data_IF_384302436758
#
_entry.id   IF_384302436758
#
_cell.length_a   1.000
_cell.length_b   1.000
_cell.length_c   1.000
_cell.angle_alpha   90.00
_cell.angle_beta   90.00
_cell.angle_gamma   90.00
#
_symmetry.space_group_name_H-M   'P 1'
#
loop_
_entity.id
_entity.type
_entity.pdbx_description
1 polymer ?
#
# COMPACT_ATOMS: atom_id res chain seq x y z
N UNK A 1 -1.74 -22.28 18.40
CA UNK A 1 -2.39 -20.77 18.51
C UNK A 1 -1.60 -19.61 17.40
N UNK A 2 -2.12 -19.55 16.18
CA UNK A 2 -1.29 -18.86 15.42
C UNK A 2 -1.80 -17.36 15.74
N UNK A 3 -1.02 -16.18 15.85
CA UNK A 3 -1.36 -14.95 15.67
C UNK A 3 -1.56 -14.62 14.46
N UNK A 4 -2.37 -12.88 14.10
CA UNK A 4 -2.57 -12.68 13.36
C UNK A 4 -2.07 -12.96 11.70
N UNK A 5 -0.50 -12.70 11.98
CA UNK A 5 0.68 -12.98 10.91
C UNK A 5 0.96 -14.19 10.76
N UNK A 6 0.23 -15.34 10.96
CA UNK A 6 0.14 -16.81 10.00
C UNK A 6 -1.16 -16.41 8.70
N UNK A 7 -2.03 -15.65 8.80
CA UNK A 7 -2.74 -15.32 7.80
C UNK A 7 -2.61 -14.98 6.85
N UNK A 8 -1.29 -13.82 6.77
CA UNK A 8 -1.09 -13.27 5.87
C UNK A 8 -0.28 -13.89 4.95
N UNK A 9 0.60 -14.39 5.66
CA UNK A 9 1.43 -15.78 5.58
C UNK A 9 1.12 -16.81 4.84
N UNK A 10 -0.01 -17.11 5.37
CA UNK A 10 -0.86 -17.87 4.25
C UNK A 10 -1.22 -17.46 2.45
N UNK A 11 -1.62 -16.65 2.51
CA UNK A 11 -2.96 -15.76 1.57
C UNK A 11 -1.00 -15.48 0.66
N UNK A 12 -0.05 -15.01 1.24
CA UNK A 12 1.33 -15.02 0.35
C UNK A 12 1.42 -16.36 -0.27
N UNK A 13 1.46 -17.16 0.33
CA UNK A 13 1.54 -18.75 -0.04
C UNK A 13 1.03 -19.29 -1.11
N UNK A 14 -0.30 -19.21 -1.20
CA UNK A 14 -1.32 -19.50 -1.80
C UNK A 14 -0.81 -19.23 -2.99
N UNK A 15 -0.63 -17.27 -3.30
CA UNK A 15 -0.63 -16.33 -4.32
C UNK A 15 0.65 -16.67 -5.00
N UNK A 16 1.52 -17.14 -4.50
CA UNK A 16 3.01 -17.53 -5.00
C UNK A 16 2.65 -18.76 -5.79
N UNK A 17 2.26 -19.95 -5.19
CA UNK A 17 2.09 -21.03 -5.25
C UNK A 17 1.19 -21.38 -6.84
N UNK A 18 0.44 -20.17 -7.06
CA UNK A 18 -0.22 -19.72 -8.54
C UNK A 18 1.24 -19.44 -9.80
N UNK A 19 2.25 -19.39 -9.51
CA UNK A 19 2.75 -19.14 -10.36
C UNK A 19 3.42 -17.86 -11.02
N UNK A 20 2.21 -16.78 -10.78
CA UNK A 20 1.70 -15.73 -11.35
C UNK A 20 2.05 -13.96 -10.32
N UNK A 21 2.31 -14.80 -9.28
CA UNK A 21 2.94 -13.29 -8.27
C UNK A 21 4.32 -12.83 -8.68
N UNK A 22 4.42 -11.92 -9.04
CA UNK A 22 5.67 -10.79 -8.58
C UNK A 22 5.29 -9.57 -7.37
N UNK A 23 6.72 -9.71 -6.51
CA UNK A 23 6.27 -9.14 -5.40
C UNK A 23 7.59 -8.29 -5.44
N UNK A 24 7.90 -7.20 -4.71
CA UNK A 24 8.79 -6.35 -3.87
C UNK A 24 8.21 -5.67 -2.91
N UNK A 25 9.02 -5.79 -1.74
CA UNK A 25 9.31 -5.47 -0.47
C UNK A 25 10.33 -4.33 -0.20
N UNK A 26 10.00 -3.82 0.69
CA UNK A 26 10.79 -2.55 0.81
C UNK A 26 10.65 -1.42 -0.12
N UNK A 27 9.95 -1.20 -0.95
CA UNK A 27 9.53 -0.28 -1.92
C UNK A 27 8.49 0.58 -1.72
N UNK A 28 8.68 1.90 -0.70
CA UNK A 28 7.56 2.63 -1.11
C UNK A 28 7.10 3.43 -2.53
N UNK A 29 6.60 3.52 -2.57
CA UNK A 29 5.43 4.65 -3.25
C UNK A 29 5.22 5.65 -3.32
N UNK A 30 6.10 6.34 -4.26
CA UNK A 30 5.82 8.01 -4.33
C UNK A 30 4.76 8.54 -5.31
N UNK A 31 4.70 7.90 -6.44
CA UNK A 31 4.23 8.42 -7.34
C UNK A 31 2.86 7.54 -8.04
N UNK A 32 1.67 7.77 -8.59
CA UNK A 32 0.89 6.86 -9.06
C UNK A 32 0.15 7.74 -10.68
N UNK A 33 0.48 7.61 -12.13
CA UNK A 33 0.42 8.29 -12.92
C UNK A 33 -0.80 7.43 -13.67
N UNK A 34 -2.22 7.49 -13.85
CA UNK A 34 -2.81 7.09 -14.84
C UNK A 34 -3.24 7.39 -15.99
N UNK A 35 -2.60 6.51 -17.10
CA UNK A 35 -2.97 6.95 -18.36
C UNK A 35 -4.00 6.31 -19.14
N UNK A 36 -5.31 6.19 -18.90
CA UNK A 36 -6.64 5.47 -18.91
C UNK A 36 -6.51 4.01 -19.36
N UNK A 37 -5.52 3.56 -20.31
CA UNK A 37 -4.81 2.20 -20.75
C UNK A 37 -3.94 1.68 -19.71
N UNK A 38 -2.89 2.30 -18.80
CA UNK A 38 -2.23 1.63 -18.28
C UNK A 38 -2.36 2.68 -17.05
N UNK A 39 -1.20 2.25 -15.93
CA UNK A 39 -1.19 3.01 -14.86
C UNK A 39 0.44 2.86 -14.41
N UNK A 40 0.69 3.85 -14.38
CA UNK A 40 2.27 4.22 -13.82
C UNK A 40 2.52 4.43 -12.50
N UNK A 41 3.58 3.60 -11.60
CA UNK A 41 3.91 3.75 -10.05
C UNK A 41 5.45 3.70 -10.05
N UNK A 42 5.52 4.75 -9.31
CA UNK A 42 7.09 4.84 -9.35
C UNK A 42 7.54 5.02 -8.11
N UNK A 43 8.40 4.39 -7.41
CA UNK A 43 9.05 4.12 -6.13
C UNK A 43 9.54 5.22 -5.71
N UNK A 44 9.95 6.01 -4.60
CA UNK A 44 10.45 6.66 -3.60
C UNK A 44 12.21 7.01 -4.16
N UNK A 45 12.16 5.78 -4.60
CA UNK A 45 14.21 6.65 -4.63
C UNK A 45 13.85 6.45 -6.28
N UNK A 46 13.04 6.07 -6.91
CA UNK A 46 12.59 6.71 -8.42
C UNK A 46 13.94 5.53 -9.39
N UNK A 47 14.43 4.49 -8.50
CA UNK A 47 14.80 3.63 -9.07
C UNK A 47 14.14 2.92 -9.83
N UNK A 48 12.82 2.19 -9.18
CA UNK A 48 11.87 1.09 -10.02
C UNK A 48 10.57 1.98 -10.38
N UNK A 49 10.20 1.98 -11.40
CA UNK A 49 8.85 2.21 -12.54
C UNK A 49 7.90 0.70 -12.69
N UNK A 50 6.66 1.17 -12.23
CA UNK A 50 5.98 -0.58 -12.06
C UNK A 50 5.03 0.05 -13.41
N UNK A 51 4.61 -1.02 -14.42
CA UNK A 51 3.34 -0.51 -15.13
C UNK A 51 2.56 -2.04 -14.97
N UNK A 52 1.01 -1.60 -15.28
CA UNK A 52 0.11 -2.31 -15.04
C UNK A 52 -1.32 -1.67 -15.98
N UNK A 53 -2.11 -2.66 -16.00
CA UNK A 53 -3.28 -2.16 -16.55
C UNK A 53 -4.71 -1.54 -15.72
N UNK A 54 -4.46 -2.03 -14.30
CA UNK A 54 -5.23 -1.47 -13.19
C UNK A 54 -4.20 -1.65 -12.14
N UNK A 55 -4.11 -0.79 -11.04
CA UNK A 55 -4.23 -0.86 -9.55
C UNK A 55 -4.70 -1.10 -8.69
N UNK A 56 -4.55 -1.61 -7.88
CA UNK A 56 -5.52 -1.59 -6.57
C UNK A 56 -4.74 -1.08 -5.93
N UNK A 57 -5.11 0.12 -4.93
CA UNK A 57 -4.54 1.22 -4.11
C UNK A 57 -4.77 0.51 -2.64
N UNK A 58 -3.92 0.24 -1.75
CA UNK A 58 -4.30 -0.59 -0.30
C UNK A 58 -3.63 0.47 0.48
N UNK A 59 -3.33 1.61 0.70
CA UNK A 59 -2.44 2.54 1.49
C UNK A 59 -3.66 2.93 2.34
N UNK A 60 -3.43 3.54 3.80
CA UNK A 60 -3.52 3.78 4.55
C UNK A 60 -4.47 5.13 4.30
N UNK A 61 -5.55 5.56 4.34
CA UNK A 61 -6.17 6.78 3.95
C UNK A 61 -5.30 7.85 4.92
N UNK A 62 -4.99 7.69 5.53
CA UNK A 62 -4.08 8.98 5.80
C UNK A 62 -2.83 8.59 5.95
N UNK A 63 -2.43 8.26 4.58
CA UNK A 63 -1.12 8.70 3.76
C UNK A 63 -1.24 8.48 2.57
N UNK A 64 -2.87 8.53 1.51
CA UNK A 64 -2.67 9.06 0.77
C UNK A 64 -2.56 10.11 0.43
N UNK A 65 -2.35 11.25 1.07
CA UNK A 65 -1.88 13.17 0.86
C UNK A 65 -0.25 12.73 0.56
N UNK A 66 0.32 11.52 1.14
CA UNK A 66 1.71 11.81 0.58
C UNK A 66 2.56 11.34 -0.38
N UNK A 67 1.31 11.15 -1.16
CA UNK A 67 1.53 10.38 -2.39
C UNK A 67 1.23 11.12 -3.69
N UNK A 68 2.05 11.37 -4.85
CA UNK A 68 1.23 12.48 -5.93
C UNK A 68 0.46 11.32 -6.56
N UNK A 69 -0.39 11.86 -7.10
CA UNK A 69 -1.69 11.46 -7.98
C UNK A 69 -1.77 12.14 -9.43
N UNK A 70 -1.90 11.55 -10.64
CA UNK A 70 -1.90 11.93 -12.11
C UNK A 70 -3.14 10.59 -12.26
N UNK A 71 -4.68 11.51 -12.58
CA UNK A 71 -5.04 12.50 -11.84
C UNK A 71 -5.15 12.51 -10.60
N UNK A 72 -5.48 14.38 -10.14
CA UNK A 72 -5.38 14.18 -8.83
C UNK A 72 -7.04 13.04 -8.02
N UNK A 73 -6.37 12.75 -7.43
CA UNK A 73 -7.48 12.72 -6.13
C UNK A 73 -8.77 13.65 -6.17
N UNK A 74 -9.94 12.69 -6.09
CA UNK A 74 -11.17 13.54 -6.13
C UNK A 74 -10.92 14.07 -4.62
N UNK A 75 -11.17 15.84 -4.91
CA UNK A 75 -11.39 16.52 -3.73
C UNK A 75 -12.21 16.14 -2.76
N UNK A 76 -12.93 15.15 -1.74
CA UNK A 76 -13.66 14.56 -0.53
C UNK A 76 -12.86 13.50 0.00
N UNK A 77 -11.94 13.11 -1.15
CA UNK A 77 -10.69 11.79 -0.85
C UNK A 77 -9.59 12.29 -0.06
N UNK A 78 -9.35 13.51 -0.93
CA UNK A 78 -7.99 14.23 -0.83
C UNK A 78 -8.71 15.34 0.66
N UNK A 79 -9.75 15.59 1.12
CA UNK A 79 -9.85 16.03 2.39
C UNK A 79 -9.79 15.32 3.71
N UNK A 80 -10.33 13.80 3.10
CA UNK A 80 -11.12 12.67 3.85
C UNK A 80 -9.10 12.36 4.29
N UNK A 81 -7.80 12.41 3.66
CA UNK A 81 -6.70 12.31 3.63
C UNK A 81 -6.29 13.06 4.68
N UNK A 82 -6.39 13.89 4.70
CA UNK A 82 -5.86 14.99 5.64
C UNK A 82 -6.44 15.24 6.79
N UNK A 83 -7.65 15.17 7.07
CA UNK A 83 -8.56 14.83 8.27
C UNK A 83 -8.07 13.79 8.79
N UNK A 84 -6.92 13.44 9.58
CA UNK A 84 -6.46 12.07 10.46
C UNK A 84 -7.25 11.97 11.47
N UNK A 85 -8.03 10.99 11.37
CA UNK A 85 -8.86 10.09 12.55
C UNK A 85 -7.69 9.12 12.89
N UNK A 86 -6.66 9.40 13.24
CA UNK A 86 -5.82 8.40 13.62
C UNK A 86 -5.92 7.81 14.73
N UNK A 87 -5.80 6.50 15.73
CA UNK A 87 -6.03 5.85 16.33
C UNK A 87 -4.67 6.03 16.73
N UNK A 88 -3.98 6.61 18.13
CA UNK A 88 -2.58 6.68 18.47
C UNK A 88 -2.89 5.87 19.48
N UNK A 89 -2.47 4.29 19.34
CA UNK A 89 -2.98 3.41 20.17
C UNK A 89 -1.29 2.73 20.34
N UNK A 90 -0.86 2.54 21.68
CA UNK A 90 0.04 1.93 21.77
C UNK A 90 -0.12 0.68 22.42
N UNK A 91 1.01 -0.05 21.77
CA UNK A 91 0.51 -1.57 22.24
C UNK A 91 2.31 -2.22 22.74
N UNK A 92 1.73 -2.59 24.53
CA UNK A 92 3.19 -2.70 24.58
C UNK A 92 2.60 -4.36 25.38
N UNK A 93 3.73 -5.02 25.17
CA UNK A 93 4.07 -6.79 25.63
C UNK A 93 5.10 -6.35 26.81
N UNK A 94 4.86 -7.22 28.08
CA UNK A 94 5.79 -7.61 28.65
C UNK A 94 5.37 -8.75 29.43
N UNK A 95 6.78 -9.67 29.29
CA UNK A 95 6.66 -10.94 29.82
C UNK A 95 7.27 -11.04 30.75
N UNK A 96 6.41 -11.28 32.26
CA UNK A 96 6.89 -10.71 33.69
C UNK A 96 7.56 -12.64 34.07
N UNK A 97 8.56 -12.81 35.05
CA UNK A 97 9.03 -13.64 34.81
C UNK A 97 8.32 -14.89 36.60
#
# INVERSE_FOLDING_TARGET
>A
MGGLGCIGTTDLHEADGSGRLDYSFSTPVQSVVDRGNEVEVTSREGVDVFKARRLVWTVPLNVLHTLASTPALPALKSEASLNSHLNQVVKCHAKVA
#
